data_IF_931971106922
#
_entry.id   IF_931971106922
#
_cell.length_a   1.000
_cell.length_b   1.000
_cell.length_c   1.000
_cell.angle_alpha   90.00
_cell.angle_beta   90.00
_cell.angle_gamma   90.00
#
_symmetry.space_group_name_H-M   'P 1'
#
loop_
_entity.id
_entity.type
_entity.pdbx_description
1 polymer ?
#
# COMPACT_ATOMS: atom_id res chain seq x y z
N UNK A 1 12.61 8.19 0.32
CA UNK A 1 11.28 7.14 -0.16
C UNK A 1 10.03 6.73 1.33
N UNK A 2 9.11 6.49 1.10
CA UNK A 2 8.10 5.76 1.71
C UNK A 2 7.80 4.45 1.26
N UNK A 3 8.20 3.36 2.03
CA UNK A 3 7.38 2.06 1.50
C UNK A 3 5.99 2.00 2.41
N UNK A 4 5.00 1.27 1.84
CA UNK A 4 3.42 0.92 1.86
C UNK A 4 2.46 2.38 2.28
N UNK A 5 1.39 1.87 2.32
CA UNK A 5 0.00 2.55 1.88
C UNK A 5 -1.09 2.96 3.34
N UNK A 6 -0.33 2.30 4.44
CA UNK A 6 -0.97 2.40 5.51
C UNK A 6 -0.89 3.57 6.24
N UNK A 7 -1.30 3.50 7.52
CA UNK A 7 -2.00 4.58 8.33
C UNK A 7 -0.62 5.34 8.44
N UNK A 8 0.33 4.55 8.94
CA UNK A 8 2.05 5.65 9.15
C UNK A 8 2.01 6.51 8.13
N UNK A 9 2.08 5.61 6.42
CA UNK A 9 2.57 6.49 5.81
C UNK A 9 1.48 7.36 5.39
N UNK A 10 0.54 7.28 5.10
CA UNK A 10 -0.71 8.08 4.77
C UNK A 10 -0.63 9.38 5.72
N UNK A 11 -0.52 8.92 7.07
CA UNK A 11 0.01 10.32 8.24
C UNK A 11 0.95 11.18 7.82
N UNK A 12 1.88 10.38 7.24
CA UNK A 12 3.09 11.12 7.19
C UNK A 12 3.10 11.96 5.84
N UNK A 13 2.54 11.35 4.82
CA UNK A 13 2.32 12.37 3.31
C UNK A 13 1.73 13.31 3.30
N UNK A 14 0.38 13.32 4.12
CA UNK A 14 -0.38 14.13 4.43
C UNK A 14 0.16 15.29 4.93
N UNK A 15 1.15 14.89 6.12
CA UNK A 15 1.71 16.41 6.86
C UNK A 15 3.10 16.53 5.91
N UNK A 16 3.79 15.84 4.99
CA UNK A 16 5.32 15.79 4.35
C UNK A 16 4.86 17.28 3.86
N UNK A 17 6.32 18.13 3.85
CA UNK A 17 6.12 19.05 2.91
C UNK A 17 6.87 18.72 1.65
N UNK A 18 6.54 18.68 0.66
CA UNK A 18 7.14 18.00 -0.58
C UNK A 18 7.77 19.22 -1.52
N UNK A 19 7.96 20.62 -1.18
CA UNK A 19 8.79 21.30 -2.14
C UNK A 19 9.99 20.67 -1.92
N UNK A 20 10.53 20.60 -0.58
CA UNK A 20 12.23 20.44 -0.58
C UNK A 20 12.02 18.51 -0.48
N UNK A 21 11.68 18.29 -1.01
CA UNK A 21 11.36 16.48 -1.12
C UNK A 21 11.24 15.69 -2.13
N UNK A 22 11.73 15.04 -2.97
CA UNK A 22 11.29 14.38 -4.17
C UNK A 22 11.00 12.97 -3.17
N UNK A 23 9.43 12.73 -3.28
CA UNK A 23 8.86 11.85 -2.67
C UNK A 23 8.09 10.43 -3.40
N UNK A 24 9.35 9.32 -3.30
CA UNK A 24 8.43 8.20 -3.98
C UNK A 24 7.93 7.26 -2.99
N UNK A 25 6.46 6.86 -3.46
CA UNK A 25 5.73 5.88 -2.34
C UNK A 25 5.65 4.52 -3.43
N UNK A 26 6.49 3.20 -2.44
CA UNK A 26 6.39 2.16 -3.35
C UNK A 26 5.23 1.45 -2.52
N UNK A 27 4.28 0.58 -3.28
CA UNK A 27 3.35 -0.53 -2.31
C UNK A 27 2.30 -1.09 -3.35
N UNK A 28 2.07 -2.53 -3.36
CA UNK A 28 1.54 -3.33 -3.72
C UNK A 28 0.03 -2.50 -3.98
N UNK A 29 -0.65 -2.00 -2.70
CA UNK A 29 -2.09 -1.56 -2.92
C UNK A 29 -1.87 0.13 -3.00
N UNK A 30 -2.67 0.12 -4.05
CA UNK A 30 -3.27 1.41 -4.34
C UNK A 30 -4.17 2.25 -4.02
N UNK A 31 -4.45 1.89 -2.80
CA UNK A 31 -5.67 2.98 -1.59
C UNK A 31 -5.30 2.83 -0.24
N UNK A 32 -5.55 3.41 0.67
CA UNK A 32 -5.82 3.45 1.71
C UNK A 32 -7.18 2.74 2.67
N UNK A 33 -7.18 1.99 3.34
CA UNK A 33 -8.28 1.48 4.00
C UNK A 33 -8.60 1.82 5.49
N UNK A 34 -9.70 2.77 5.78
CA UNK A 34 -10.12 3.39 7.14
C UNK A 34 -10.45 1.93 8.03
N UNK A 35 -10.24 1.42 8.26
CA UNK A 35 -10.16 0.36 9.30
C UNK A 35 -11.32 0.39 10.36
N UNK A 36 -11.24 1.80 11.30
CA UNK A 36 -12.27 1.83 12.01
C UNK A 36 -14.04 1.70 11.59
N UNK A 37 -14.08 1.80 10.29
CA UNK A 37 -15.23 1.68 9.86
C UNK A 37 -15.67 -0.11 9.13
N UNK A 38 -14.57 -0.55 9.07
CA UNK A 38 -14.80 -2.40 8.56
C UNK A 38 -16.12 -2.98 9.38
N UNK A 39 -16.36 -2.56 10.59
CA UNK A 39 -17.68 -3.60 11.14
C UNK A 39 -18.85 -2.72 10.86
N UNK A 40 -18.90 -1.29 9.89
CA UNK A 40 -19.63 -0.67 9.73
C UNK A 40 -20.21 -1.62 8.22
N UNK A 41 -19.28 -2.21 7.89
CA UNK A 41 -19.17 -2.67 6.17
C UNK A 41 -19.87 -3.84 6.85
N UNK A 42 -19.36 -5.12 7.44
CA UNK A 42 -19.82 -6.00 7.75
C UNK A 42 -21.34 -6.32 7.50
N UNK A 43 -21.87 -5.17 8.22
CA UNK A 43 -23.41 -4.91 8.71
C UNK A 43 -24.04 -4.40 7.17
N UNK A 44 -23.46 -4.21 6.63
CA UNK A 44 -24.33 -3.83 5.37
C UNK A 44 -24.41 -2.06 5.67
N UNK A 45 -23.85 -1.37 6.34
CA UNK A 45 -24.71 0.17 6.69
C UNK A 45 -23.62 0.87 6.04
N UNK A 46 -22.67 0.69 6.12
CA UNK A 46 -21.58 1.97 4.42
C UNK A 46 -21.50 0.36 3.52
N UNK A 47 -21.19 1.21 2.70
CA UNK A 47 -20.60 0.80 1.45
C UNK A 47 -18.89 0.43 1.66
N UNK A 48 -18.24 -0.38 0.85
CA UNK A 48 -16.86 -0.80 1.44
C UNK A 48 -16.21 0.36 0.51
N UNK A 49 -16.60 0.75 -0.72
CA UNK A 49 -15.86 2.12 -1.39
C UNK A 49 -15.71 3.45 -0.91
N UNK A 50 -16.50 3.40 0.33
CA UNK A 50 -16.78 4.61 0.83
C UNK A 50 -15.52 4.78 2.20
N UNK A 51 -14.87 3.48 2.62
CA UNK A 51 -13.76 3.67 3.08
C UNK A 51 -12.21 3.10 2.58
N UNK A 52 -12.78 3.45 1.36
CA UNK A 52 -11.38 3.35 0.62
C UNK A 52 -10.77 4.52 -0.02
N UNK A 53 -9.70 5.08 0.24
CA UNK A 53 -9.13 6.12 -0.48
C UNK A 53 -7.82 6.10 -1.24
N UNK A 54 -8.06 6.24 -2.77
CA UNK A 54 -7.12 5.88 -3.64
C UNK A 54 -5.69 6.52 -3.26
N UNK A 55 -4.41 6.12 -3.17
CA UNK A 55 -3.30 6.78 -2.45
C UNK A 55 -2.87 8.13 -3.87
N UNK A 56 -3.34 8.00 -4.99
CA UNK A 56 -3.63 9.22 -5.26
C UNK A 56 -4.05 10.34 -5.14
N UNK A 57 -5.11 10.38 -4.45
CA UNK A 57 -5.80 11.11 -4.30
C UNK A 57 -4.84 12.01 -3.60
N UNK A 58 -4.20 11.70 -2.40
CA UNK A 58 -3.91 12.41 -1.68
C UNK A 58 -2.01 13.38 -2.10
N UNK A 59 -2.35 12.56 -3.03
CA UNK A 59 -0.50 12.85 -3.88
C UNK A 59 -1.39 14.31 -4.84
N UNK A 60 -2.27 13.93 -5.20
CA UNK A 60 -2.71 15.01 -6.27
C UNK A 60 -2.67 16.54 -5.65
N UNK A 61 -2.83 17.32 -4.53
CA UNK A 61 -2.93 18.38 -4.12
C UNK A 61 -1.78 18.50 -3.54
N UNK A 62 -0.39 17.67 -3.15
CA UNK A 62 0.86 18.20 -3.50
C UNK A 62 1.31 19.12 -3.91
N UNK A 63 2.53 19.78 -3.35
CA UNK A 63 2.84 21.27 -4.43
C UNK A 63 3.79 20.59 -5.48
N UNK A 64 4.86 19.45 -5.19
CA UNK A 64 5.87 18.93 -6.32
C UNK A 64 4.61 17.47 -6.41
N UNK A 65 5.16 16.69 -7.75
CA UNK A 65 4.53 15.04 -7.65
C UNK A 65 5.57 14.39 -7.11
N UNK A 66 4.24 13.67 -7.04
CA UNK A 66 4.87 12.56 -6.19
C UNK A 66 4.54 11.05 -7.14
N UNK A 67 5.91 10.56 -7.28
CA UNK A 67 6.08 9.02 -7.80
C UNK A 67 5.46 8.23 -6.80
N UNK A 68 4.68 7.19 -7.66
CA UNK A 68 3.95 6.21 -6.86
C UNK A 68 4.22 4.84 -7.59
N UNK A 69 4.83 4.01 -6.99
CA UNK A 69 5.26 2.44 -7.95
C UNK A 69 4.21 1.64 -6.66
N UNK A 70 3.15 1.02 -8.13
CA UNK A 70 2.45 -0.38 -7.41
C UNK A 70 3.00 -1.73 -7.65
N UNK A 71 4.05 -1.64 -6.32
CA UNK A 71 5.28 -2.86 -6.57
C UNK A 71 5.52 -3.10 -5.32
N UNK A 72 5.86 -4.15 -5.13
CA UNK A 72 6.52 -4.97 -3.78
C UNK A 72 7.90 -4.88 -3.15
N UNK A 73 8.38 -3.83 -2.45
CA UNK A 73 9.29 -4.12 -2.18
C UNK A 73 10.13 -5.23 -1.59
N UNK A 74 11.07 -6.13 -2.04
CA UNK A 74 11.29 -7.14 -1.91
C UNK A 74 12.84 -7.45 -1.25
N UNK A 75 13.91 -6.53 -1.49
CA UNK A 75 14.87 -5.98 -1.05
C UNK A 75 15.52 -5.12 -0.81
N UNK A 76 16.25 -4.24 0.38
CA UNK A 76 16.36 -3.09 1.05
C UNK A 76 17.97 -3.42 0.96
N UNK A 77 18.94 -2.69 -0.03
CA UNK A 77 20.31 -2.26 0.32
C UNK A 77 20.53 -1.00 1.40
N UNK A 78 21.17 -1.03 2.38
CA UNK A 78 21.12 0.27 3.32
C UNK A 78 22.75 0.89 2.54
N UNK A 79 23.73 -0.37 2.32
CA UNK A 79 24.78 0.34 2.25
C UNK A 79 24.80 1.11 1.01
N UNK A 80 24.27 0.66 0.10
CA UNK A 80 24.13 0.87 -1.61
C UNK A 80 22.60 2.59 -1.65
N UNK A 81 21.93 2.39 -0.76
CA UNK A 81 20.69 3.18 -0.65
C UNK A 81 20.07 2.80 -1.98
N UNK A 82 19.63 1.47 -1.97
CA UNK A 82 18.58 0.97 -2.66
C UNK A 82 18.11 -0.13 -2.65
N UNK A 83 16.35 0.42 -3.08
CA UNK A 83 15.37 -0.22 -3.26
C UNK A 83 15.03 -1.32 -4.01
N UNK A 84 15.49 -2.67 -3.95
CA UNK A 84 14.61 -3.53 -5.62
C UNK A 84 13.22 -3.82 -5.06
N UNK A 85 12.54 -3.21 -6.19
CA UNK A 85 11.14 -3.72 -6.59
C UNK A 85 10.75 -4.30 -7.20
N UNK A 86 9.80 -5.09 -6.89
CA UNK A 86 8.97 -6.48 -8.01
C UNK A 86 7.57 -5.78 -9.00
N UNK A 87 7.16 -5.64 -10.05
CA UNK A 87 6.61 -5.08 -10.28
C UNK A 87 5.23 -6.35 -10.27
N UNK A 88 4.55 -6.50 -9.19
CA UNK A 88 3.34 -7.16 -9.49
C UNK A 88 2.04 -7.45 -10.17
N UNK A 89 2.07 -6.02 -11.39
CA UNK A 89 1.28 -5.42 -11.95
C UNK A 89 0.82 -6.89 -13.47
N UNK A 90 -0.57 -7.44 -13.40
CA UNK A 90 -1.17 -8.33 -14.35
C UNK A 90 -0.19 -7.78 -15.38
N UNK A 91 0.01 -6.86 -16.07
CA UNK A 91 0.67 -6.40 -17.32
C UNK A 91 2.29 -6.43 -16.70
N UNK A 92 2.93 -7.56 -16.92
CA UNK A 92 4.39 -7.81 -16.73
C UNK A 92 5.25 -7.17 -17.79
N UNK A 93 5.82 -6.63 -17.85
CA UNK A 93 7.11 -6.15 -18.89
C UNK A 93 8.20 -7.10 -18.88
N UNK A 94 9.13 -6.96 -19.81
CA UNK A 94 10.34 -7.74 -19.34
C UNK A 94 11.40 -7.46 -18.47
N UNK A 95 11.00 -6.52 -17.58
CA UNK A 95 11.95 -5.74 -16.40
C UNK A 95 11.19 -6.56 -15.14
N UNK A 96 11.41 -7.22 -14.72
CA UNK A 96 10.56 -7.92 -13.46
C UNK A 96 10.98 -7.00 -11.83
N UNK A 97 12.31 -6.82 -11.92
CA UNK A 97 12.84 -5.62 -11.12
C UNK A 97 13.63 -4.71 -11.20
N UNK A 98 13.31 -3.41 -10.60
CA UNK A 98 13.76 -2.46 -10.78
C UNK A 98 14.45 -1.79 -9.59
N UNK A 99 15.79 -0.88 -9.73
CA UNK A 99 16.35 -0.21 -8.95
C UNK A 99 16.20 0.92 -8.18
N UNK A 100 15.72 1.28 -7.18
CA UNK A 100 15.39 3.01 -6.86
C UNK A 100 15.98 3.25 -5.55
N UNK A 101 16.69 4.05 -6.31
CA UNK A 101 17.70 4.90 -4.72
C UNK A 101 17.16 5.50 -4.06
N UNK A 102 17.51 5.77 -2.86
CA UNK A 102 16.84 6.48 -1.97
C UNK A 102 17.86 7.57 -0.89
N UNK A 103 17.68 8.76 -0.37
CA UNK A 103 18.59 9.43 0.44
C UNK A 103 17.89 8.63 2.01
N UNK A 104 17.00 9.30 1.69
CA UNK A 104 15.93 8.61 3.22
C UNK A 104 14.97 8.15 3.00
N UNK A 105 14.77 6.94 3.92
CA UNK A 105 13.51 5.57 3.58
C UNK A 105 12.64 5.08 4.68
N UNK A 106 11.39 5.44 4.81
CA UNK A 106 10.62 5.56 5.68
C UNK A 106 10.09 4.24 5.52
N UNK A 107 9.88 3.34 6.17
CA UNK A 107 9.33 1.39 5.90
C UNK A 107 7.59 1.65 6.81
N UNK A 108 6.94 2.05 6.30
CA UNK A 108 5.30 1.72 6.78
C UNK A 108 4.79 0.66 6.16
N UNK A 109 5.79 -0.72 6.41
CA UNK A 109 4.85 -1.81 5.63
C UNK A 109 3.60 -2.27 6.74
N UNK A 110 3.70 -1.63 7.91
CA UNK A 110 2.67 -2.33 9.40
C UNK A 110 3.14 -3.38 9.61
N UNK A 111 1.82 -4.54 9.76
CA UNK A 111 2.02 -5.93 10.25
C UNK A 111 1.18 -6.89 9.80
N UNK A 112 1.37 -7.80 9.55
CA UNK A 112 0.48 -8.48 8.99
C UNK A 112 -0.63 -9.57 9.97
N UNK A 113 -1.43 -10.14 10.66
CA UNK A 113 -1.62 -10.92 11.48
C UNK A 113 -1.52 -12.29 11.77
N UNK A 114 -0.60 -12.14 12.50
CA UNK A 114 -0.24 -14.17 12.67
C UNK A 114 -1.58 -14.66 13.43
N UNK A 115 -1.66 -15.46 12.56
CA UNK A 115 -2.86 -16.88 12.91
C UNK A 115 -2.70 -17.99 13.26
N UNK A 116 -1.35 -17.90 13.62
CA UNK A 116 -0.83 -19.32 14.03
C UNK A 116 -1.20 -20.86 13.36
N UNK A 117 -1.31 -20.53 11.96
CA UNK A 117 -1.91 -21.42 11.06
C UNK A 117 -3.65 -22.13 11.71
N UNK A 118 -3.90 -21.60 12.72
CA UNK A 118 -5.83 -22.42 12.92
C UNK A 118 -6.75 -21.92 12.39
N UNK A 119 -6.68 -20.45 11.92
CA UNK A 119 -7.11 -19.34 11.16
C UNK A 119 -7.08 -19.41 9.39
N UNK A 120 -6.41 -19.72 9.39
CA UNK A 120 -6.17 -19.70 7.63
C UNK A 120 -7.47 -20.01 6.59
N UNK A 121 -7.69 -21.59 7.65
CA UNK A 121 -8.84 -22.18 6.80
C UNK A 121 -10.19 -21.88 6.79
N UNK A 122 -10.77 -21.25 8.06
CA UNK A 122 -11.57 -20.65 8.26
C UNK A 122 -11.70 -18.72 7.39
N UNK A 123 -10.51 -18.31 7.43
CA UNK A 123 -10.95 -16.90 6.62
C UNK A 123 -10.93 -17.44 4.96
N UNK A 124 -10.21 -18.18 4.82
CA UNK A 124 -10.43 -18.76 3.34
C UNK A 124 -11.82 -18.94 3.16
N UNK A 125 -12.25 -19.03 3.63
CA UNK A 125 -13.75 -20.21 3.76
C UNK A 125 -14.52 -19.16 4.07
N UNK A 126 -14.45 -17.98 5.17
CA UNK A 126 -14.94 -16.64 4.78
C UNK A 126 -14.79 -16.05 3.78
N UNK A 127 -13.97 -15.76 3.20
CA UNK A 127 -13.38 -14.92 1.89
C UNK A 127 -13.75 -15.24 0.46
N UNK A 128 -14.63 -16.96 0.76
CA UNK A 128 -15.05 -17.33 -0.44
C UNK A 128 -16.20 -17.27 -0.37
N UNK A 129 -17.20 -17.37 0.99
CA UNK A 129 -18.04 -17.00 1.16
C UNK A 129 -19.15 -15.51 1.03
N UNK A 130 -17.63 -14.49 1.19
CA UNK A 130 -18.04 -13.38 1.17
C UNK A 130 -18.69 -12.41 -0.29
N UNK A 131 -19.20 -11.66 -0.54
CA UNK A 131 -19.39 -10.75 -2.02
C UNK A 131 -18.04 -10.20 -2.47
N UNK A 132 -17.33 -10.03 -1.97
CA UNK A 132 -16.01 -9.39 -2.50
C UNK A 132 -15.39 -9.98 -3.87
N UNK A 133 -15.33 -11.41 -3.99
CA UNK A 133 -15.08 -11.82 -4.68
C UNK A 133 -15.32 -11.41 -6.58
N UNK A 134 -16.92 -10.65 -6.32
CA UNK A 134 -17.20 -10.36 -8.09
C UNK A 134 -16.67 -9.42 -8.59
N UNK A 135 -15.70 -8.38 -7.88
CA UNK A 135 -15.43 -7.42 -8.66
C UNK A 135 -13.87 -7.08 -8.55
N UNK A 136 -13.33 -8.52 -8.99
CA UNK A 136 -11.52 -7.97 -9.44
C UNK A 136 -11.92 -8.88 -10.99
#
# INVERSE_FOLDING_TARGET
MITGTGWGSVSLLKKLDTENYNVIVISPRNYFLFTPLLPSCTTGTIEHRSIMEPVRNFLRHKKRAVSYYEAEATKIDYEKKIVYINDESEIKGDVSSTEVPFDMLVVGVGAESATFGKCKRWLKKWIEYWPFKRMS
#
